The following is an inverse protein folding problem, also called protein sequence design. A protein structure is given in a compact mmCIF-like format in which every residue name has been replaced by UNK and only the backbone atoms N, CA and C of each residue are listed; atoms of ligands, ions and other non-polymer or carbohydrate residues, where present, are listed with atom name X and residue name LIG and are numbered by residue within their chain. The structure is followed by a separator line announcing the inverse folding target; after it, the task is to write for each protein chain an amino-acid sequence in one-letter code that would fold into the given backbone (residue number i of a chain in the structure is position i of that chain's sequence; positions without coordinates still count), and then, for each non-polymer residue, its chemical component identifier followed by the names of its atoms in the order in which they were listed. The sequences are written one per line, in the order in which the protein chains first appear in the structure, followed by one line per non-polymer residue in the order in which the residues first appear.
data_IF_809415007767
#
_entry.id   IF_809415007767
#
_cell.length_a   1.000
_cell.length_b   1.000
_cell.length_c   1.000
_cell.angle_alpha   90.00
_cell.angle_beta   90.00
_cell.angle_gamma   90.00
#
_symmetry.space_group_name_H-M   'P 1'
#
loop_
_entity.id
_entity.type
_entity.pdbx_description
1 polymer ?
#
# COMPACT_ATOMS: atom_id res chain seq x y z
N UNK A 1 16.59 45.38 12.53
CA UNK A 1 16.87 43.96 12.12
C UNK A 1 15.75 43.68 11.57
N UNK A 2 16.13 42.72 10.45
CA UNK A 2 15.28 42.52 9.65
C UNK A 2 14.64 40.90 10.05
N UNK A 3 13.92 40.20 9.74
CA UNK A 3 13.75 38.72 10.22
C UNK A 3 14.43 37.69 9.75
N UNK A 4 15.11 37.07 11.07
CA UNK A 4 16.42 36.30 10.53
C UNK A 4 16.27 35.07 11.64
N UNK A 5 17.29 33.97 11.42
CA UNK A 5 17.16 32.88 11.50
C UNK A 5 18.85 32.93 12.75
N UNK A 6 18.71 32.53 14.21
CA UNK A 6 19.20 32.50 15.05
C UNK A 6 19.98 31.45 15.79
N UNK A 7 20.79 30.86 15.17
CA UNK A 7 21.75 29.48 15.99
C UNK A 7 22.00 29.97 17.66
N UNK A 8 21.56 29.31 18.30
CA UNK A 8 21.97 28.90 19.95
C UNK A 8 21.69 27.88 20.47
N UNK A 9 23.16 27.81 21.31
CA UNK A 9 23.75 26.58 22.19
C UNK A 9 22.71 25.21 21.19
N UNK A 10 23.07 25.10 19.31
CA UNK A 10 23.03 24.05 18.55
C UNK A 10 21.50 23.84 18.45
N UNK A 11 20.61 24.80 18.82
CA UNK A 11 18.87 25.11 18.32
C UNK A 11 18.48 25.83 17.80
N UNK A 12 17.99 26.32 16.51
CA UNK A 12 18.11 27.14 15.52
C UNK A 12 16.31 28.00 15.49
N UNK A 13 16.67 28.84 15.69
CA UNK A 13 15.56 30.27 15.98
C UNK A 13 15.20 31.09 15.40
N UNK A 14 13.94 31.78 14.63
CA UNK A 14 13.28 32.69 13.85
C UNK A 14 13.07 33.65 14.81
N UNK A 15 13.36 35.17 14.57
CA UNK A 15 13.26 36.26 15.05
C UNK A 15 12.37 37.53 14.09
N UNK A 16 11.30 37.41 14.59
CA UNK A 16 10.66 38.93 13.85
C UNK A 16 11.83 40.11 13.92
N UNK A 17 10.89 41.37 13.17
CA UNK A 17 11.75 42.62 12.93
C UNK A 17 12.02 43.20 14.14
N UNK A 18 11.44 42.85 14.68
CA UNK A 18 11.35 43.36 16.48
C UNK A 18 12.08 42.70 17.35
N UNK A 19 13.28 41.50 16.54
CA UNK A 19 13.68 40.67 17.45
C UNK A 19 12.98 40.01 18.18
N UNK A 20 11.46 39.63 18.29
CA UNK A 20 10.84 38.38 19.13
C UNK A 20 10.95 36.89 18.31
N UNK A 21 11.05 36.33 19.03
CA UNK A 21 10.73 34.92 19.11
C UNK A 21 9.79 34.29 18.50
N UNK A 22 9.87 33.17 17.38
CA UNK A 22 8.11 33.10 16.86
C UNK A 22 8.37 31.51 17.19
N UNK A 23 7.26 31.13 17.38
CA UNK A 23 6.63 29.85 17.48
C UNK A 23 5.51 29.48 16.50
N UNK A 24 5.66 28.19 15.90
CA UNK A 24 4.68 28.24 14.89
C UNK A 24 5.03 27.91 13.55
N UNK A 25 4.33 27.86 12.74
CA UNK A 25 5.00 27.69 11.39
C UNK A 25 5.14 28.95 10.65
N UNK A 26 7.04 28.99 10.08
CA UNK A 26 7.08 29.97 9.54
C UNK A 26 7.96 29.76 8.02
N UNK A 27 7.86 30.71 7.48
CA UNK A 27 7.57 30.92 5.85
C UNK A 27 9.37 31.37 5.72
N UNK A 28 10.36 30.66 5.72
CA UNK A 28 11.49 31.46 4.78
C UNK A 28 11.26 32.01 3.50
N UNK A 29 12.00 33.34 3.36
CA UNK A 29 11.64 34.81 2.69
C UNK A 29 12.39 33.77 1.41
N UNK A 30 13.55 33.83 1.45
CA UNK A 30 14.62 33.60 0.47
C UNK A 30 14.55 32.06 0.06
N UNK A 31 14.29 30.86 0.47
CA UNK A 31 14.10 29.29 -0.03
C UNK A 31 12.69 29.32 -0.63
N UNK A 32 11.60 29.78 0.41
CA UNK A 32 10.42 29.90 0.43
C UNK A 32 9.72 28.55 1.12
N UNK A 33 10.35 27.53 1.98
CA UNK A 33 10.44 26.50 2.73
C UNK A 33 9.61 27.19 4.13
N UNK A 34 9.00 25.61 4.31
CA UNK A 34 8.65 26.17 5.76
C UNK A 34 9.15 25.63 6.79
N UNK A 35 8.99 25.81 7.69
CA UNK A 35 9.46 25.67 8.72
C UNK A 35 8.65 25.32 10.37
N UNK A 36 8.86 24.33 11.16
CA UNK A 36 8.04 24.29 12.13
C UNK A 36 8.65 24.75 13.98
N UNK A 37 8.28 25.56 14.25
CA UNK A 37 9.14 26.20 15.54
C UNK A 37 8.57 25.60 17.14
N UNK A 38 8.58 24.86 17.78
CA UNK A 38 8.00 24.53 18.79
C UNK A 38 7.63 25.40 19.84
N UNK A 39 6.90 24.79 20.84
CA UNK A 39 6.62 26.14 22.00
C UNK A 39 7.81 26.81 22.87
N UNK A 40 9.13 26.19 22.62
CA UNK A 40 9.95 26.78 22.98
C UNK A 40 10.88 27.79 21.90
N UNK A 41 10.26 27.87 21.22
CA UNK A 41 10.62 28.21 19.95
C UNK A 41 11.70 27.66 18.58
N UNK A 42 12.02 26.56 19.01
CA UNK A 42 13.17 25.76 18.46
C UNK A 42 12.73 25.03 17.38
N UNK A 43 13.34 24.96 16.02
CA UNK A 43 13.01 24.37 15.31
C UNK A 43 12.67 23.08 15.17
N UNK A 44 11.78 22.26 14.92
CA UNK A 44 11.61 20.88 15.05
C UNK A 44 12.12 19.83 13.72
N UNK A 45 12.68 19.17 14.05
CA UNK A 45 13.35 17.94 12.85
C UNK A 45 12.98 16.68 12.95
N UNK A 46 12.64 16.24 12.45
CA UNK A 46 11.61 14.37 11.25
C UNK A 46 11.04 13.82 12.73
N UNK A 47 9.56 15.33 12.82
CA UNK A 47 8.85 14.78 13.68
C UNK A 47 7.46 15.39 13.01
N UNK A 48 6.17 15.12 13.32
CA UNK A 48 4.89 15.47 13.30
C UNK A 48 4.72 16.39 13.87
N UNK A 49 3.90 17.80 13.53
CA UNK A 49 3.11 18.44 13.85
C UNK A 49 1.79 18.44 14.66
N UNK A 50 1.30 19.42 15.82
CA UNK A 50 -0.20 19.29 16.27
C UNK A 50 -1.02 19.03 15.23
N UNK A 51 -0.95 20.30 14.15
CA UNK A 51 -1.46 20.04 12.76
C UNK A 51 -1.77 18.86 11.55
N UNK A 52 -0.89 17.70 12.20
CA UNK A 52 -0.08 16.40 11.75
C UNK A 52 0.29 16.38 10.04
N UNK A 53 1.32 17.69 10.05
CA UNK A 53 2.11 17.84 9.00
C UNK A 53 3.75 17.46 9.75
N UNK A 54 4.31 16.92 8.22
CA UNK A 54 5.74 16.13 9.10
C UNK A 54 6.74 17.64 8.27
N UNK A 55 7.75 17.55 9.18
CA UNK A 55 9.13 17.92 8.88
C UNK A 55 10.05 17.08 8.89
N UNK A 56 10.97 17.22 7.84
CA UNK A 56 11.58 16.82 7.67
C UNK A 56 13.09 16.33 8.57
N UNK A 57 14.62 15.25 8.51
CA UNK A 57 15.90 15.38 8.91
C UNK A 57 16.34 16.69 8.77
N UNK A 58 15.94 17.63 7.96
CA UNK A 58 16.85 18.86 7.48
C UNK A 58 15.08 20.19 8.11
N UNK A 59 14.62 19.78 9.07
CA UNK A 59 13.59 20.68 9.37
C UNK A 59 12.57 21.27 8.61
N UNK A 60 12.42 21.02 6.99
CA UNK A 60 11.47 21.77 6.38
C UNK A 60 10.44 20.62 6.14
N UNK A 61 9.13 21.39 5.80
CA UNK A 61 8.00 20.67 5.51
C UNK A 61 7.96 19.90 4.33
N UNK A 62 7.91 18.60 4.53
CA UNK A 62 7.74 17.60 3.54
C UNK A 62 6.37 17.60 2.71
N UNK A 63 5.91 18.70 2.15
CA UNK A 63 4.41 18.95 1.60
C UNK A 63 4.05 17.81 0.73
N UNK A 64 4.72 16.68 -0.03
CA UNK A 64 4.38 15.70 -1.04
C UNK A 64 4.10 14.55 -0.03
N UNK A 65 5.19 14.48 1.14
CA UNK A 65 5.00 13.14 1.93
C UNK A 65 3.83 13.39 2.56
N UNK A 66 3.06 14.87 3.04
CA UNK A 66 1.60 14.68 3.95
C UNK A 66 0.40 14.42 2.96
N UNK A 67 1.13 14.61 1.66
CA UNK A 67 -0.07 14.50 1.07
C UNK A 67 -0.72 12.83 0.39
N UNK A 68 0.50 12.10 0.63
CA UNK A 68 0.99 10.48 0.10
C UNK A 68 0.09 10.44 1.12
N UNK A 69 0.55 10.36 2.21
CA UNK A 69 0.08 10.21 4.05
C UNK A 69 -1.78 10.24 3.98
N UNK A 70 -1.65 11.23 3.47
CA UNK A 70 -3.56 11.66 3.62
C UNK A 70 -4.05 10.85 2.63
N UNK A 71 -3.45 10.63 1.28
CA UNK A 71 -4.18 9.56 0.16
C UNK A 71 -4.21 8.31 0.54
N UNK A 72 -3.20 7.67 1.39
CA UNK A 72 -3.07 6.30 2.02
C UNK A 72 -4.22 5.85 2.70
N UNK A 73 -4.50 7.07 3.55
CA UNK A 73 -5.66 6.83 4.89
C UNK A 73 -6.82 7.52 3.98
N UNK A 74 -7.00 7.81 2.78
CA UNK A 74 -8.21 7.98 2.30
C UNK A 74 -8.65 6.83 1.82
N UNK A 75 -7.80 6.40 0.71
CA UNK A 75 -7.93 4.83 0.06
C UNK A 75 -8.02 4.02 0.69
N UNK A 76 -7.38 3.77 1.86
CA UNK A 76 -7.69 2.33 2.76
C UNK A 76 -9.46 2.79 3.36
N UNK A 77 -9.43 3.88 3.46
CA UNK A 77 -11.23 4.46 4.30
C UNK A 77 -12.11 3.91 2.96
N UNK A 78 -11.88 4.20 1.90
CA UNK A 78 -12.78 3.70 1.06
C UNK A 78 -13.06 2.56 0.27
N UNK A 79 -11.73 1.76 0.57
CA UNK A 79 -11.62 -0.23 0.24
C UNK A 79 -12.96 -0.28 1.02
N UNK A 80 -11.95 0.00 2.37
CA UNK A 80 -12.69 -0.71 3.88
C UNK A 80 -14.35 -0.17 3.71
N UNK A 81 -14.89 0.98 3.32
CA UNK A 81 -16.43 1.28 3.21
C UNK A 81 -17.04 0.73 1.70
N UNK A 82 -16.47 0.51 1.42
CA UNK A 82 -17.18 0.19 -0.16
C UNK A 82 -17.33 -1.08 0.22
N UNK A 83 -16.87 -2.29 0.63
CA UNK A 83 -17.01 -3.71 1.09
C UNK A 83 -18.00 -3.84 2.17
N UNK A 84 -17.84 -3.16 3.38
CA UNK A 84 -19.14 -2.96 4.36
C UNK A 84 -20.19 -2.90 3.89
N UNK A 85 -20.68 -2.00 3.15
CA UNK A 85 -21.87 -2.03 2.49
C UNK A 85 -21.99 -2.85 1.41
N UNK A 86 -21.19 -3.55 0.50
CA UNK A 86 -21.61 -5.14 0.06
C UNK A 86 -21.98 -6.41 1.28
N UNK A 87 -21.50 -6.43 1.95
CA UNK A 87 -21.75 -7.09 3.05
C UNK A 87 -23.21 -7.20 3.66
N UNK A 88 -23.70 -5.81 3.83
CA UNK A 88 -24.86 -5.26 4.73
C UNK A 88 -25.68 -6.03 3.91
N UNK A 89 -25.76 -5.61 2.44
CA UNK A 89 -26.78 -5.98 1.18
C UNK A 89 -27.07 -8.02 0.96
N UNK A 90 -25.78 -8.81 1.04
CA UNK A 90 -25.66 -10.26 1.58
C UNK A 90 -25.45 -10.76 2.89
N UNK A 91 -25.56 -10.19 3.52
CA UNK A 91 -25.53 -10.97 5.55
C UNK A 91 -27.33 -11.33 5.78
N UNK A 92 -28.12 -10.87 4.95
CA UNK A 92 -29.34 -11.39 5.47
C UNK A 92 -29.94 -13.03 5.10
N UNK A 93 -28.73 -13.89 4.51
CA UNK A 93 -28.74 -14.74 3.94
C UNK A 93 -27.72 -16.05 5.09
N UNK A 94 -26.56 -15.59 5.83
CA UNK A 94 -25.93 -16.72 5.80
C UNK A 94 -25.04 -16.07 7.12
N UNK A 95 -25.75 -16.34 8.47
CA UNK A 95 -24.96 -15.82 9.79
C UNK A 95 -23.84 -17.20 10.17
N UNK A 96 -23.02 -17.91 10.49
CA UNK A 96 -22.72 -18.70 10.88
C UNK A 96 -20.59 -18.96 10.66
N UNK A 97 -20.27 -17.88 10.14
CA UNK A 97 -18.86 -18.18 10.30
C UNK A 97 -17.85 -16.87 9.35
N UNK A 98 -18.63 -15.87 9.34
CA UNK A 98 -17.68 -14.73 9.03
C UNK A 98 -17.92 -13.69 9.96
N UNK A 99 -17.61 -14.56 11.61
CA UNK A 99 -17.19 -12.94 12.39
C UNK A 99 -15.51 -12.58 12.76
N UNK A 100 -14.57 -13.61 11.91
CA UNK A 100 -13.44 -13.06 12.14
C UNK A 100 -12.36 -12.77 11.07
N UNK A 101 -13.26 -12.44 9.90
CA UNK A 101 -12.75 -11.45 8.86
C UNK A 101 -12.55 -10.16 9.18
N UNK A 102 -11.36 -9.56 8.58
CA UNK A 102 -11.14 -8.39 8.51
C UNK A 102 -10.09 -8.16 7.82
N UNK A 103 -9.87 -6.57 7.56
CA UNK A 103 -9.15 -5.62 6.54
C UNK A 103 -7.93 -5.72 7.02
N UNK A 104 -6.91 -6.11 5.68
CA UNK A 104 -5.51 -5.83 6.07
C UNK A 104 -4.91 -5.38 5.27
N UNK A 105 -3.79 -4.50 5.51
CA UNK A 105 -3.41 -3.77 4.18
C UNK A 105 -1.68 -3.67 4.50
N UNK A 106 -0.61 -3.40 3.24
CA UNK A 106 0.59 -3.33 3.29
C UNK A 106 1.07 -2.12 2.43
N UNK A 107 1.77 -1.95 2.80
CA UNK A 107 2.58 -1.13 1.78
C UNK A 107 4.28 -1.07 1.42
N UNK A 108 3.96 -1.59 0.30
CA UNK A 108 5.32 -1.84 -0.92
C UNK A 108 5.10 -1.35 -2.06
N UNK A 109 6.70 -1.07 -2.35
CA UNK A 109 7.18 -0.78 -3.93
C UNK A 109 6.68 -2.17 -5.07
N UNK A 110 5.68 -1.60 -5.94
CA UNK A 110 4.93 -3.13 -6.40
C UNK A 110 5.43 -2.67 -7.56
N UNK A 111 5.85 -1.49 -8.11
CA UNK A 111 5.99 -1.11 -9.58
C UNK A 111 7.47 -0.79 -9.62
N UNK A 112 8.28 -0.96 -8.66
CA UNK A 112 9.58 0.00 -8.66
C UNK A 112 9.95 0.81 -8.66
N UNK A 113 8.83 1.84 -8.23
CA UNK A 113 9.17 3.29 -8.28
C UNK A 113 9.97 3.97 -7.35
N UNK A 114 10.49 3.05 -6.67
CA UNK A 114 10.85 3.70 -5.06
C UNK A 114 9.72 4.36 -4.16
N UNK A 115 8.33 4.41 -4.46
CA UNK A 115 7.28 4.93 -3.76
C UNK A 115 6.55 3.47 -3.39
N UNK A 116 5.94 3.67 -1.94
CA UNK A 116 5.07 2.40 -1.45
C UNK A 116 3.70 2.48 -1.91
N UNK A 117 3.09 1.54 -2.87
CA UNK A 117 1.76 1.22 -3.41
C UNK A 117 0.83 0.58 -1.87
N UNK A 118 -0.16 0.70 -2.38
CA UNK A 118 -1.28 0.22 -1.21
C UNK A 118 -2.15 -1.39 -1.64
N UNK A 119 -1.93 -1.79 -1.06
CA UNK A 119 -2.62 -3.55 -1.25
C UNK A 119 -3.71 -3.87 0.15
N UNK A 120 -4.52 -3.76 0.03
CA UNK A 120 -5.93 -3.88 0.35
C UNK A 120 -5.77 -5.22 0.13
N UNK A 121 -6.43 -5.83 1.33
CA UNK A 121 -6.99 -7.72 1.41
C UNK A 121 -7.66 -7.82 2.59
N UNK A 122 -8.92 -8.89 2.27
CA UNK A 122 -9.89 -9.25 3.33
C UNK A 122 -9.59 -10.84 3.38
N UNK A 123 -10.10 -10.98 4.72
CA UNK A 123 -9.96 -12.41 5.29
C UNK A 123 -9.24 -12.74 6.75
N UNK A 124 -8.75 -14.06 7.20
CA UNK A 124 -8.18 -13.82 8.53
C UNK A 124 -6.69 -13.83 8.56
N UNK A 125 -6.14 -14.14 9.59
CA UNK A 125 -4.51 -14.03 9.29
C UNK A 125 -3.79 -14.93 8.03
N UNK A 126 -4.71 -16.20 7.84
CA UNK A 126 -4.01 -17.37 7.11
C UNK A 126 -4.56 -17.07 6.08
N UNK A 127 -5.43 -16.86 5.51
CA UNK A 127 -6.51 -16.46 4.12
C UNK A 127 -6.82 -15.45 3.77
N UNK A 128 -6.15 -15.06 3.38
CA UNK A 128 -6.97 -13.19 2.87
C UNK A 128 -6.55 -13.16 1.63
N UNK A 129 -7.72 -12.49 0.73
CA UNK A 129 -7.80 -12.45 -0.69
C UNK A 129 -7.87 -10.65 -1.08
N UNK A 130 -7.02 -10.45 -2.13
CA UNK A 130 -6.99 -9.01 -2.45
C UNK A 130 -8.71 -8.16 -2.77
N UNK A 131 -8.97 -7.17 -2.37
CA UNK A 131 -9.70 -6.59 -2.23
C UNK A 131 -9.33 -4.92 -3.14
N UNK A 132 -7.81 -4.54 -3.18
CA UNK A 132 -7.52 -3.70 -3.93
C UNK A 132 -6.01 -3.26 -3.92
N UNK A 133 -6.12 -2.83 -4.81
CA UNK A 133 -4.26 -2.63 -5.61
C UNK A 133 -4.52 -1.26 -5.69
N UNK A 134 -3.67 -0.44 -4.99
CA UNK A 134 -3.79 1.05 -5.67
C UNK A 134 -1.87 1.35 -5.94
N UNK A 135 -1.44 1.74 -7.02
CA UNK A 135 -0.18 2.63 -7.47
C UNK A 135 -0.24 3.64 -7.05
N UNK A 136 0.66 4.59 -6.56
CA UNK A 136 1.20 5.78 -6.40
C UNK A 136 1.64 6.53 -7.51
N UNK A 137 1.02 7.61 -8.13
CA UNK A 137 1.31 8.22 -9.06
C UNK A 137 2.20 9.50 -8.49
N UNK A 138 3.44 9.35 -8.50
CA UNK A 138 3.74 10.76 -8.03
C UNK A 138 3.88 12.06 -8.71
N UNK A 139 3.67 12.14 -9.90
CA UNK A 139 3.59 13.44 -11.33
C UNK A 139 2.13 14.08 -10.71
N UNK A 140 1.16 13.31 -10.22
CA UNK A 140 -0.31 13.38 -10.23
C UNK A 140 -0.69 13.29 -8.63
N UNK A 141 0.62 13.57 -8.02
CA UNK A 141 0.05 12.83 -6.18
C UNK A 141 -1.24 12.38 -5.53
N UNK A 142 -1.15 11.04 -6.43
CA UNK A 142 -2.14 10.34 -5.86
C UNK A 142 -2.31 9.14 -6.63
N UNK A 143 -3.23 7.85 -5.35
CA UNK A 143 -3.35 6.90 -5.92
C UNK A 143 -4.12 6.25 -7.23
N UNK A 144 -3.58 5.78 -8.22
CA UNK A 144 -4.20 5.06 -9.38
C UNK A 144 -4.72 3.70 -9.10
N UNK A 145 -6.10 3.10 -8.96
CA UNK A 145 -6.51 1.54 -9.10
C UNK A 145 -5.72 1.13 -9.73
N UNK A 146 -5.17 0.18 -9.83
CA UNK A 146 -4.09 -1.27 -10.65
C UNK A 146 -4.92 -2.15 -10.86
N UNK A 147 -5.70 -2.42 -9.69
CA UNK A 147 -6.77 -3.96 -9.42
C UNK A 147 -7.55 -3.46 -8.81
N UNK A 148 -9.57 -4.24 -8.91
CA UNK A 148 -10.31 -4.38 -7.84
C UNK A 148 -10.87 -5.60 -7.90
N UNK A 149 -10.42 -6.32 -7.36
CA UNK A 149 -11.33 -7.99 -7.06
C UNK A 149 -12.33 -7.97 -6.64
N UNK A 150 -13.23 -8.33 -7.13
CA UNK A 150 -13.81 -9.07 -6.39
C UNK A 150 -13.55 -10.31 -5.60
N UNK A 151 -13.21 -9.94 -4.80
CA UNK A 151 -12.51 -11.18 -3.76
C UNK A 151 -13.78 -12.49 -3.76
N UNK A 152 -13.49 -13.12 -3.88
CA UNK A 152 -14.05 -14.80 -3.39
C UNK A 152 -14.71 -14.30 -2.28
N UNK A 153 -15.71 -14.18 -1.62
CA UNK A 153 -16.22 -14.01 0.01
C UNK A 153 -15.98 -15.73 0.37
N UNK A 154 -15.16 -16.35 0.31
CA UNK A 154 -15.22 -17.52 1.00
C UNK A 154 -14.31 -17.98 1.94
N UNK A 155 -13.91 -18.63 2.75
CA UNK A 155 -12.76 -19.46 3.21
C UNK A 155 -11.99 -20.39 2.28
N UNK A 156 -10.48 -20.07 2.80
CA UNK A 156 -9.72 -20.71 1.57
C UNK A 156 -8.98 -19.85 0.34
N UNK A 157 -9.47 -18.80 0.41
CA UNK A 157 -8.51 -17.84 -0.81
C UNK A 157 -7.55 -17.44 -0.12
N UNK A 158 -6.26 -17.77 -0.76
CA UNK A 158 -5.06 -17.63 -0.33
C UNK A 158 -4.33 -16.37 -1.31
N UNK A 159 -3.26 -15.20 -1.15
CA UNK A 159 -3.05 -14.67 -1.99
C UNK A 159 -1.69 -13.69 -1.28
N UNK A 160 -0.67 -14.09 -1.89
CA UNK A 160 0.80 -14.08 -1.71
C UNK A 160 1.47 -13.08 -3.06
N UNK A 161 2.29 -12.12 -2.69
CA UNK A 161 3.08 -11.18 -3.11
C UNK A 161 4.38 -11.72 -3.05
N UNK A 162 5.47 -11.58 -4.75
CA UNK A 162 6.34 -12.29 -4.62
C UNK A 162 6.93 -11.33 -5.14
N UNK A 163 8.29 -10.88 -5.16
CA UNK A 163 9.25 -10.67 -5.88
C UNK A 163 10.32 -11.31 -6.76
N UNK A 164 10.83 -10.96 -7.76
CA UNK A 164 11.55 -11.78 -8.39
C UNK A 164 13.09 -11.68 -7.80
N UNK A 165 14.09 -12.75 -8.17
CA UNK A 165 15.21 -12.75 -7.21
C UNK A 165 16.04 -11.83 -8.61
N UNK A 166 15.59 -10.95 -9.43
CA UNK A 166 16.24 -9.58 -9.83
C UNK A 166 15.87 -8.56 -9.45
N UNK A 167 14.67 -8.58 -8.86
CA UNK A 167 13.99 -7.69 -7.90
C UNK A 167 13.19 -6.37 -9.53
N UNK A 168 13.00 -7.41 -10.94
CA UNK A 168 12.64 -6.52 -11.89
C UNK A 168 11.20 -6.36 -11.87
N UNK A 169 10.37 -7.80 -11.05
CA UNK A 169 8.64 -7.80 -11.14
C UNK A 169 8.37 -8.36 -9.63
N UNK A 170 7.29 -7.51 -9.54
CA UNK A 170 6.49 -8.84 -8.46
C UNK A 170 5.11 -9.01 -9.03
N UNK A 171 4.76 -10.10 -8.62
CA UNK A 171 3.87 -11.20 -9.01
C UNK A 171 2.88 -11.09 -7.67
N UNK A 172 1.69 -11.24 -8.19
CA UNK A 172 0.70 -12.02 -7.34
C UNK A 172 0.13 -12.88 -7.66
N UNK A 173 -0.03 -13.73 -6.99
CA UNK A 173 -0.58 -15.22 -6.70
C UNK A 173 -1.81 -15.12 -5.71
N UNK A 174 -2.83 -15.84 -6.72
CA UNK A 174 -4.04 -16.06 -5.65
C UNK A 174 -4.46 -17.43 -5.89
N UNK A 175 -4.64 -18.15 -5.29
CA UNK A 175 -4.91 -19.60 -5.14
C UNK A 175 -6.59 -19.51 -4.36
N UNK A 176 -7.13 -20.50 -5.04
CA UNK A 176 -8.84 -20.68 -4.06
C UNK A 176 -8.97 -22.11 -4.20
N UNK A 177 -9.72 -22.40 -2.72
CA UNK A 177 -10.06 -23.63 -2.10
C UNK A 177 -10.27 -24.76 -3.04
N UNK A 178 -10.99 -24.73 -4.39
CA UNK A 178 -11.36 -25.29 -5.23
C UNK A 178 -10.37 -25.88 -5.64
N UNK A 179 -9.11 -25.31 -6.05
CA UNK A 179 -7.64 -25.99 -6.78
C UNK A 179 -7.48 -24.65 -7.99
N UNK A 180 -8.34 -23.28 -8.10
CA UNK A 180 -8.53 -23.17 -8.85
C UNK A 180 -7.24 -21.71 -8.46
N UNK A 181 -6.20 -21.09 -9.50
CA UNK A 181 -4.71 -20.41 -9.25
C UNK A 181 -4.59 -19.58 -10.53
N UNK A 182 -4.13 -18.36 -10.27
CA UNK A 182 -4.43 -17.37 -10.93
C UNK A 182 -2.90 -16.31 -10.42
N UNK A 183 -1.98 -15.91 -11.52
CA UNK A 183 -0.80 -15.32 -11.49
C UNK A 183 -1.13 -13.97 -12.14
N UNK A 184 -0.47 -13.38 -11.67
CA UNK A 184 -0.61 -11.95 -12.17
C UNK A 184 1.00 -11.31 -12.09
N UNK A 185 0.90 -10.35 -13.00
CA UNK A 185 2.51 -9.81 -13.27
C UNK A 185 2.19 -8.63 -13.05
N UNK A 186 3.53 -7.81 -11.91
CA UNK A 186 3.35 -6.40 -12.48
C UNK A 186 4.81 -5.82 -12.99
N UNK A 187 5.26 -5.09 -13.82
CA UNK A 187 6.49 -5.13 -14.71
C UNK A 187 6.72 -3.91 -13.97
N UNK A 188 8.15 -3.81 -13.72
CA UNK A 188 8.81 -2.00 -13.37
C UNK A 188 8.08 -0.74 -14.34
N UNK A 189 7.76 0.09 -13.54
CA UNK A 189 7.22 1.15 -13.68
C UNK A 189 5.86 1.09 -14.42
N UNK A 190 5.10 0.00 -14.34
CA UNK A 190 4.16 -0.26 -14.87
C UNK A 190 2.76 0.25 -13.76
N UNK A 191 1.33 0.71 -14.00
CA UNK A 191 0.45 1.05 -13.26
C UNK A 191 -0.52 -0.09 -12.71
N UNK A 192 -0.53 -1.24 -14.10
CA UNK A 192 -1.57 -2.30 -14.02
C UNK A 192 -0.74 -3.34 -13.65
N UNK A 193 -1.84 -4.65 -13.31
CA UNK A 193 -1.16 -6.15 -12.80
C UNK A 193 -2.03 -6.43 -14.31
N UNK A 194 -0.82 -7.29 -14.82
CA UNK A 194 -1.48 -8.54 -15.45
C UNK A 194 -1.64 -9.61 -15.52
N UNK A 195 -3.08 -9.80 -16.06
CA UNK A 195 -3.05 -11.77 -15.69
C UNK A 195 -2.84 -12.32 -16.39
N UNK A 196 -1.35 -13.30 -16.55
CA UNK A 196 -0.49 -14.18 -16.92
C UNK A 196 -0.73 -15.27 -17.68
N UNK A 197 -1.35 -16.32 -15.83
CA UNK A 197 -2.11 -17.15 -15.87
C UNK A 197 -3.29 -17.50 -14.92
N UNK A 198 -3.75 -18.53 -15.69
CA UNK A 198 -5.34 -18.86 -15.08
C UNK A 198 -5.05 -20.33 -15.34
N UNK A 199 -5.30 -20.93 -13.66
CA UNK A 199 -5.71 -22.22 -13.89
C UNK A 199 -7.09 -22.36 -13.35
N UNK A 200 -8.04 -23.29 -14.20
CA UNK A 200 -9.07 -23.03 -13.10
C UNK A 200 -9.72 -24.60 -13.73
N UNK A 201 -10.21 -24.87 -12.65
CA UNK A 201 -11.21 -26.09 -12.94
C UNK A 201 -12.62 -26.66 -12.79
N UNK A 202 -13.27 -26.54 -14.21
CA UNK A 202 -14.86 -26.39 -14.60
C UNK A 202 -15.36 -27.78 -14.01
N UNK A 203 -16.11 -27.65 -13.62
CA UNK A 203 -17.04 -29.55 -13.31
C UNK A 203 -17.92 -29.26 -14.68
N UNK A 204 -17.83 -30.54 -15.57
CA UNK A 204 -19.14 -30.63 -16.48
C UNK A 204 -20.15 -31.91 -15.95
N UNK A 205 -21.14 -31.67 -15.83
CA UNK A 205 -21.87 -32.73 -15.22
C UNK A 205 -22.17 -34.27 -15.89
N UNK A 206 -21.69 -34.30 -17.15
CA UNK A 206 -21.42 -35.84 -17.99
C UNK A 206 -20.30 -36.39 -17.76
N UNK A 207 -19.08 -35.04 -17.82
CA UNK A 207 -17.06 -36.20 -18.06
C UNK A 207 -16.78 -35.61 -17.06
N UNK A 208 -17.36 -35.19 -15.97
CA UNK A 208 -16.35 -34.67 -14.67
C UNK A 208 -15.40 -33.49 -14.79
N UNK A 209 -14.28 -33.06 -13.76
CA UNK A 209 -13.56 -32.13 -14.22
C UNK A 209 -12.87 -31.95 -15.36
N UNK A 210 -13.07 -30.40 -16.05
CA UNK A 210 -12.39 -29.48 -17.24
C UNK A 210 -11.15 -29.08 -16.32
N UNK A 211 -9.79 -29.38 -17.05
CA UNK A 211 -9.07 -28.35 -16.60
C UNK A 211 -8.71 -27.14 -17.13
N UNK A 212 -8.31 -25.89 -17.18
CA UNK A 212 -8.28 -25.20 -18.15
C UNK A 212 -6.96 -24.23 -17.66
N UNK A 213 -6.42 -24.13 -18.73
CA UNK A 213 -5.22 -22.84 -18.82
C UNK A 213 -5.66 -22.07 -19.72
N UNK A 214 -5.42 -20.52 -19.45
CA UNK A 214 -5.75 -19.36 -19.59
C UNK A 214 -7.38 -19.51 -20.30
N UNK A 215 -7.96 -19.92 -19.84
CA UNK A 215 -9.33 -20.37 -20.46
C UNK A 215 -9.20 -21.35 -21.76
N UNK A 216 -8.04 -22.17 -22.19
CA UNK A 216 -8.12 -23.71 -23.05
C UNK A 216 -7.98 -24.74 -22.12
N UNK A 217 -8.86 -25.71 -22.59
CA UNK A 217 -9.09 -27.24 -22.11
C UNK A 217 -7.51 -28.06 -22.07
N UNK A 218 -6.99 -28.48 -21.01
CA UNK A 218 -6.03 -29.05 -21.10
C UNK A 218 -6.33 -30.63 -20.78
N UNK A 219 -4.98 -31.74 -20.26
CA UNK A 219 -5.07 -32.81 -19.78
C UNK A 219 -4.99 -32.23 -18.10
N UNK A 220 -5.11 -33.24 -17.47
CA UNK A 220 -4.51 -33.26 -15.93
C UNK A 220 -3.12 -33.16 -15.79
N UNK A 221 -2.35 -33.65 -16.70
CA UNK A 221 -0.85 -33.94 -16.71
C UNK A 221 -0.19 -32.48 -17.07
N UNK A 222 -0.90 -32.20 -17.89
CA UNK A 222 -0.36 -31.05 -18.93
C UNK A 222 -0.93 -29.62 -17.67
N UNK A 223 -1.59 -30.12 -17.42
CA UNK A 223 -2.49 -28.79 -16.73
C UNK A 223 -1.33 -28.73 -14.86
N UNK A 224 -1.12 -29.42 -14.68
CA UNK A 224 -0.16 -29.91 -13.51
C UNK A 224 1.46 -29.16 -13.77
N UNK A 225 1.73 -29.79 -15.15
CA UNK A 225 2.90 -29.24 -15.24
C UNK A 225 3.08 -27.50 -15.48
N UNK A 226 2.20 -26.98 -16.35
CA UNK A 226 2.22 -25.44 -16.35
C UNK A 226 2.19 -24.64 -15.20
N UNK A 227 1.02 -25.09 -14.30
CA UNK A 227 1.34 -24.57 -13.15
C UNK A 227 2.69 -24.73 -12.24
N UNK A 228 3.09 -25.60 -12.72
CA UNK A 228 4.36 -25.91 -11.50
C UNK A 228 5.63 -24.73 -12.82
N UNK A 229 5.28 -25.27 -13.83
CA UNK A 229 6.24 -24.00 -14.45
C UNK A 229 6.05 -22.57 -14.24
N UNK A 230 4.63 -21.75 -14.70
CA UNK A 230 4.44 -21.02 -14.01
C UNK A 230 4.51 -20.41 -12.41
N UNK A 231 4.56 -21.48 -11.68
CA UNK A 231 5.18 -21.07 -9.96
C UNK A 231 7.18 -20.93 -9.80
N UNK A 232 7.51 -21.47 -10.88
CA UNK A 232 9.05 -21.87 -10.96
C UNK A 232 9.21 -20.09 -11.79
N UNK A 233 8.47 -19.78 -13.12
CA UNK A 233 8.65 -18.71 -13.45
C UNK A 233 8.59 -17.57 -12.38
N UNK A 234 7.74 -17.17 -11.64
CA UNK A 234 7.44 -16.42 -10.99
C UNK A 234 8.89 -16.16 -9.25
N UNK A 235 9.60 -17.43 -9.30
CA UNK A 235 10.68 -17.53 -8.40
C UNK A 235 10.28 -16.64 -6.79
N UNK A 236 11.01 -16.47 -6.25
CA UNK A 236 11.34 -15.22 -5.32
C UNK A 236 10.91 -15.03 -4.49
N UNK A 237 11.58 -13.75 -3.69
CA UNK A 237 10.99 -13.24 -2.19
C UNK A 237 9.59 -13.34 -2.20
N UNK A 238 9.33 -13.64 -1.19
CA UNK A 238 7.67 -13.37 -0.41
C UNK A 238 7.63 -11.91 0.07
N UNK A 239 6.81 -10.84 -0.66
CA UNK A 239 6.49 -9.63 0.40
C UNK A 239 5.39 -9.97 1.84
N UNK A 240 5.85 -9.72 2.77
CA UNK A 240 5.10 -9.87 3.35
C UNK A 240 5.26 -8.10 4.14
N UNK A 241 4.33 -8.26 5.43
CA UNK A 241 3.52 -7.57 6.19
C UNK A 241 2.52 -6.58 6.27
N UNK A 242 1.81 -7.38 5.97
CA UNK A 242 0.28 -7.31 6.40
C UNK A 242 0.14 -6.96 7.49
N UNK A 243 -0.80 -5.96 7.68
CA UNK A 243 -1.05 -5.48 9.23
C UNK A 243 -2.82 -5.25 9.13
N UNK A 244 -3.24 -5.52 9.76
CA UNK A 244 -4.85 -5.51 10.40
C UNK A 244 -5.22 -3.93 10.21
N UNK A 245 -6.04 -3.61 9.52
CA UNK A 245 -6.32 -2.22 9.04
C UNK A 245 -7.26 -1.47 10.52
N UNK A 246 -6.26 -1.28 11.37
CA UNK A 246 -6.75 -0.70 12.84
C UNK A 246 -5.75 0.87 12.69
N UNK A 247 -6.83 1.86 13.28
CA UNK A 247 -6.49 2.95 13.37
C UNK A 247 -4.89 2.93 14.01
N UNK A 248 -4.48 2.10 14.89
CA UNK A 248 -3.32 2.29 15.26
C UNK A 248 -2.25 1.70 14.73
N UNK A 249 -2.38 0.59 13.57
CA UNK A 249 -1.90 0.19 12.61
C UNK A 249 -1.53 1.00 11.67
N UNK A 250 -2.64 1.61 10.84
CA UNK A 250 -2.84 2.80 9.89
C UNK A 250 -1.43 3.79 10.03
N UNK A 251 -1.91 4.41 11.27
CA UNK A 251 -0.94 5.23 11.90
C UNK A 251 0.60 5.03 11.76
N UNK A 252 0.99 3.79 12.62
CA UNK A 252 2.00 3.27 12.52
C UNK A 252 3.03 3.14 11.39
N UNK A 253 2.36 2.58 10.49
CA UNK A 253 2.92 2.41 9.04
C UNK A 253 2.86 3.58 8.00
N UNK A 254 2.00 4.26 8.33
CA UNK A 254 1.88 5.71 7.12
C UNK A 254 2.29 6.91 7.84
N UNK A 255 2.06 6.86 9.27
CA UNK A 255 2.90 8.00 10.01
C UNK A 255 4.49 7.80 10.55
N UNK A 256 5.01 7.50 9.42
CA UNK A 256 6.63 7.05 9.74
C UNK A 256 7.35 8.40 9.59
N UNK A 257 8.90 8.63 10.15
CA UNK A 257 9.82 9.34 9.68
C UNK A 257 10.70 9.17 8.77
N UNK A 258 10.92 9.69 7.91
CA UNK A 258 11.47 9.49 7.18
C UNK A 258 12.96 9.65 6.97
N UNK A 259 14.57 8.82 6.20
CA UNK A 259 15.79 9.08 6.31
C UNK A 259 16.07 10.15 5.45
N UNK A 260 17.44 10.43 5.94
CA UNK A 260 17.72 11.50 4.91
C UNK A 260 17.80 11.21 3.37
N UNK A 261 18.23 9.67 3.24
CA UNK A 261 17.62 9.26 1.78
C UNK A 261 16.72 9.47 1.19
N UNK A 262 15.42 8.82 1.80
CA UNK A 262 14.08 9.03 1.18
C UNK A 262 13.44 10.20 1.36
N UNK A 263 14.16 11.41 2.18
CA UNK A 263 14.11 12.65 2.04
C UNK A 263 13.61 13.15 0.22
N UNK A 264 14.67 12.86 -0.48
CA UNK A 264 15.23 13.04 -1.81
C UNK A 264 14.01 12.53 -2.49
N UNK A 265 13.22 11.97 -2.46
CA UNK A 265 11.78 10.51 -3.11
C UNK A 265 10.66 12.11 -2.86
N UNK A 266 10.76 12.85 -1.75
CA UNK A 266 9.29 13.78 -1.81
C UNK A 266 9.76 15.40 -1.82
#
# INVERSE_FOLDING_TARGET
MEDEWIEDNGKIYYVDAKGRMKTGWVKDADSGDKYFLGEDGAMCFNTFTKDDKYVGPDGRQVERYDTYRKAVKSELKKATKKKNTRRNSKKAAEASEADNRQFYFMLADLNLDDYADLVVMEGTETDKGPVEIAIWDPAEEKFQLSAEFDAPSGDGVRSTLYQDPQGETVWLEIEEKNGDFYLFQMKDQSMEFENLWSFVIEMDDWDGPVYLVNGQPEDREDWELFQAEARQARGGKVLDGYQPASEENIKTLVDRVLTEEELDLW
#
